data_IF_549489740791
#
_entry.id   IF_549489740791
#
_cell.length_a   1.000
_cell.length_b   1.000
_cell.length_c   1.000
_cell.angle_alpha   90.00
_cell.angle_beta   90.00
_cell.angle_gamma   90.00
#
_symmetry.space_group_name_H-M   'P 1'
#
loop_
_entity.id
_entity.type
_entity.pdbx_description
1 polymer ?
#
# COMPACT_ATOMS: atom_id res chain seq x y z
N UNK A 1 18.13 39.25 -70.23
CA UNK A 1 19.11 38.37 -69.15
C UNK A 1 18.84 38.20 -67.73
N UNK A 2 18.60 39.78 -66.99
CA UNK A 2 18.02 39.77 -65.76
C UNK A 2 16.87 38.90 -65.65
N UNK A 3 15.97 38.71 -65.81
CA UNK A 3 14.74 38.13 -65.72
C UNK A 3 15.10 36.33 -65.09
N UNK A 4 16.13 35.81 -65.87
CA UNK A 4 16.01 34.60 -65.42
C UNK A 4 16.85 34.08 -64.47
N UNK A 5 17.47 35.54 -63.73
CA UNK A 5 18.07 34.88 -62.60
C UNK A 5 17.22 35.52 -61.16
N UNK A 6 15.70 35.80 -61.48
CA UNK A 6 14.70 36.10 -60.34
C UNK A 6 13.99 35.23 -60.12
N UNK A 7 13.94 34.34 -61.61
CA UNK A 7 13.24 32.65 -61.42
C UNK A 7 13.90 31.66 -60.43
N UNK A 8 15.02 31.46 -60.83
CA UNK A 8 15.94 30.89 -60.22
C UNK A 8 16.01 30.97 -58.46
N UNK A 9 15.99 32.01 -57.97
CA UNK A 9 16.35 32.53 -56.62
C UNK A 9 14.61 32.12 -55.88
N UNK A 10 13.54 32.15 -56.50
CA UNK A 10 11.92 32.37 -56.06
C UNK A 10 11.68 30.76 -55.92
N UNK A 11 12.65 29.68 -56.64
CA UNK A 11 12.67 27.83 -56.55
C UNK A 11 13.52 27.70 -55.58
N UNK A 12 14.36 27.68 -55.34
CA UNK A 12 14.95 27.89 -54.00
C UNK A 12 14.59 28.08 -53.22
N UNK A 13 14.28 29.12 -52.96
CA UNK A 13 13.22 30.00 -51.37
C UNK A 13 11.94 29.23 -51.01
N UNK A 14 11.50 28.21 -51.82
CA UNK A 14 10.72 27.51 -51.94
C UNK A 14 11.04 26.17 -50.97
N UNK A 15 12.14 25.42 -51.62
CA UNK A 15 12.36 24.86 -51.10
C UNK A 15 12.81 24.09 -49.67
N UNK A 16 13.80 25.54 -48.85
CA UNK A 16 13.84 25.25 -47.42
C UNK A 16 12.95 25.78 -47.03
N UNK A 17 11.63 26.15 -46.92
CA UNK A 17 10.38 26.43 -46.39
C UNK A 17 9.64 25.20 -45.56
N UNK A 18 9.79 24.14 -46.92
CA UNK A 18 8.55 22.93 -47.13
C UNK A 18 9.32 22.15 -45.74
N UNK A 19 11.21 22.05 -45.78
CA UNK A 19 11.89 21.43 -45.01
C UNK A 19 11.46 21.76 -43.77
N UNK A 20 11.73 22.96 -43.01
CA UNK A 20 11.00 23.91 -41.98
C UNK A 20 10.00 23.25 -41.42
N UNK A 21 8.78 23.47 -41.97
CA UNK A 21 7.40 23.37 -41.84
C UNK A 21 7.22 21.75 -41.69
N UNK A 22 7.94 21.16 -42.31
CA UNK A 22 8.11 19.29 -41.43
C UNK A 22 9.07 18.79 -40.14
N UNK A 23 10.05 19.84 -39.86
CA UNK A 23 10.52 19.81 -38.92
C UNK A 23 9.57 19.92 -37.44
N UNK A 24 8.67 21.57 -37.80
CA UNK A 24 8.29 22.19 -36.48
C UNK A 24 6.92 21.18 -36.69
N UNK A 25 6.33 20.61 -37.35
CA UNK A 25 4.89 19.38 -37.20
C UNK A 25 5.78 17.80 -36.66
N UNK A 26 6.87 17.64 -36.81
CA UNK A 26 7.25 16.76 -36.02
C UNK A 26 7.73 16.86 -34.47
N UNK A 27 8.03 18.15 -34.20
CA UNK A 27 8.13 18.66 -32.88
C UNK A 27 7.03 19.15 -32.21
N UNK A 28 6.16 19.21 -33.17
CA UNK A 28 4.40 19.50 -32.70
C UNK A 28 3.75 17.97 -32.00
N UNK A 29 4.06 17.10 -32.77
CA UNK A 29 3.36 15.87 -32.11
C UNK A 29 4.13 15.30 -30.98
N UNK A 30 5.11 15.65 -31.40
CA UNK A 30 6.62 15.15 -30.08
C UNK A 30 5.46 15.73 -28.72
N UNK A 31 5.47 16.99 -28.72
CA UNK A 31 5.02 17.85 -27.50
C UNK A 31 3.66 16.94 -27.02
N UNK A 32 2.78 16.87 -28.18
CA UNK A 32 1.08 15.78 -28.15
C UNK A 32 1.37 14.73 -26.99
N UNK A 33 2.20 14.07 -27.79
CA UNK A 33 2.52 13.22 -26.80
C UNK A 33 3.23 12.90 -25.85
N UNK A 34 3.97 13.98 -25.43
CA UNK A 34 4.41 14.05 -24.20
C UNK A 34 3.38 14.46 -23.23
N UNK A 35 2.49 15.45 -23.58
CA UNK A 35 1.79 16.12 -23.28
C UNK A 35 0.47 15.11 -22.64
N UNK A 36 0.32 14.00 -23.70
CA UNK A 36 -0.53 12.77 -23.20
C UNK A 36 -0.30 11.95 -22.35
N UNK A 37 1.15 11.30 -22.59
CA UNK A 37 1.57 10.61 -21.44
C UNK A 37 1.54 11.33 -19.66
N UNK A 38 1.97 12.67 -20.00
CA UNK A 38 1.79 13.53 -18.56
C UNK A 38 0.29 13.44 -17.94
N UNK A 39 -0.66 13.54 -18.79
CA UNK A 39 -2.18 13.89 -18.55
C UNK A 39 -2.87 11.79 -18.35
N UNK A 40 -2.11 11.31 -18.69
CA UNK A 40 -2.54 9.63 -18.19
C UNK A 40 -1.45 9.23 -16.94
N UNK A 41 -0.28 9.53 -16.74
CA UNK A 41 0.17 9.34 -15.66
C UNK A 41 -0.63 9.63 -14.35
N UNK A 42 -0.66 11.70 -14.54
CA UNK A 42 -1.22 12.19 -13.34
C UNK A 42 -3.24 11.64 -13.53
N UNK A 43 -3.74 10.50 -13.76
CA UNK A 43 -4.82 10.06 -13.72
C UNK A 43 -4.79 9.23 -13.42
N UNK A 44 -3.75 8.49 -13.05
CA UNK A 44 -3.22 6.78 -12.48
C UNK A 44 -2.86 6.64 -11.33
N UNK A 45 -2.03 7.83 -11.15
CA UNK A 45 -1.32 8.21 -9.99
C UNK A 45 -1.20 9.01 -8.50
N UNK A 46 -2.35 9.32 -9.07
CA UNK A 46 -2.58 10.75 -7.95
C UNK A 46 -3.27 10.26 -7.10
N UNK A 47 -2.90 10.20 -5.59
CA UNK A 47 -4.13 9.47 -4.78
C UNK A 47 -3.99 10.79 -3.57
N UNK A 48 -5.34 11.22 -3.37
CA UNK A 48 -5.62 12.36 -2.45
C UNK A 48 -5.38 11.88 -1.35
N UNK A 49 -4.42 12.65 -0.88
CA UNK A 49 -4.81 12.30 1.10
C UNK A 49 -6.04 12.82 1.80
N UNK A 50 -6.44 11.96 2.88
CA UNK A 50 -7.47 12.17 3.76
C UNK A 50 -6.94 12.94 5.16
N UNK A 51 -7.46 13.58 5.05
CA UNK A 51 -7.00 14.64 6.91
C UNK A 51 -7.08 14.05 7.84
N UNK A 52 -8.82 13.37 7.90
CA UNK A 52 -9.34 12.39 8.94
C UNK A 52 -9.83 11.13 8.67
N UNK A 53 -10.48 10.64 9.74
CA UNK A 53 -11.29 9.00 9.53
C UNK A 53 -12.59 9.33 8.97
N UNK A 54 -13.19 10.23 8.84
CA UNK A 54 -14.63 10.31 8.56
C UNK A 54 -14.35 10.68 6.66
N UNK A 55 -13.10 11.76 6.40
CA UNK A 55 -12.86 11.37 4.62
C UNK A 55 -12.63 9.96 4.10
N UNK A 56 -12.03 9.36 5.29
CA UNK A 56 -11.57 8.12 4.52
C UNK A 56 -12.65 7.16 4.23
N UNK A 57 -13.36 7.34 5.42
CA UNK A 57 -14.80 6.29 5.47
C UNK A 57 -15.98 7.01 4.38
N UNK A 58 -15.88 8.32 3.57
CA UNK A 58 -16.61 8.65 2.55
C UNK A 58 -16.02 8.09 1.53
N UNK A 59 -15.00 7.66 1.14
CA UNK A 59 -13.86 7.12 0.14
C UNK A 59 -14.01 5.98 -0.01
N UNK A 60 -14.50 5.15 0.80
CA UNK A 60 -14.63 3.84 1.33
C UNK A 60 -15.85 3.04 0.51
N UNK A 61 -16.92 4.51 1.08
CA UNK A 61 -18.56 4.09 0.66
C UNK A 61 -18.59 4.21 -1.31
N UNK A 62 -17.49 4.98 -1.73
CA UNK A 62 -17.61 5.24 -3.24
C UNK A 62 -16.21 4.66 -3.90
N UNK A 63 -15.33 3.54 -3.12
CA UNK A 63 -13.81 2.90 -3.25
C UNK A 63 -13.33 4.15 -4.21
N UNK A 64 -13.21 4.96 -3.33
CA UNK A 64 -12.16 5.93 -4.31
C UNK A 64 -11.04 6.30 -3.71
N UNK A 65 -9.98 6.01 -4.97
CA UNK A 65 -8.53 6.30 -4.59
C UNK A 65 -8.16 7.34 -3.84
N UNK A 66 -7.82 6.54 -2.28
CA UNK A 66 -7.28 7.99 -1.47
C UNK A 66 -5.96 7.41 -0.55
N UNK A 67 -5.20 7.90 0.42
CA UNK A 67 -4.03 7.91 1.03
C UNK A 67 -4.81 8.34 2.69
N UNK A 68 -5.10 7.29 3.26
CA UNK A 68 -5.04 7.54 4.63
C UNK A 68 -4.34 7.40 5.71
N UNK A 69 -3.60 8.25 6.88
CA UNK A 69 -2.53 7.67 8.05
C UNK A 69 -3.56 8.04 9.00
N UNK A 70 -3.64 7.00 9.65
CA UNK A 70 -3.78 6.92 10.73
C UNK A 70 -3.03 6.90 12.37
N UNK A 71 -2.50 7.78 12.82
CA UNK A 71 -1.54 7.88 13.98
C UNK A 71 -2.17 7.37 15.43
N UNK A 72 -2.08 6.06 15.35
CA UNK A 72 -2.69 4.80 16.82
C UNK A 72 -1.58 5.10 17.98
N UNK A 73 -2.39 4.73 19.42
CA UNK A 73 -1.41 4.62 20.64
C UNK A 73 -0.33 3.51 20.12
N UNK A 74 -0.54 2.43 19.19
CA UNK A 74 -0.18 1.59 19.58
C UNK A 74 1.07 0.90 18.10
N UNK A 75 0.65 2.05 17.38
CA UNK A 75 0.88 2.15 15.87
C UNK A 75 0.86 3.23 14.56
N UNK A 76 1.58 3.71 14.00
CA UNK A 76 0.98 4.30 12.63
C UNK A 76 0.61 3.50 11.85
N UNK A 77 -0.66 3.83 10.80
CA UNK A 77 -0.90 2.74 10.06
C UNK A 77 -0.59 3.58 8.72
N UNK A 78 -0.97 3.19 7.70
CA UNK A 78 -1.45 3.72 6.39
C UNK A 78 -2.33 3.22 5.75
N UNK A 79 -3.23 3.73 5.10
CA UNK A 79 -4.36 2.67 4.22
C UNK A 79 -4.40 3.67 2.73
N UNK A 80 -4.22 2.87 1.68
CA UNK A 80 -4.31 2.95 0.64
C UNK A 80 -5.57 2.64 -0.19
N UNK A 81 -6.74 3.40 -0.51
CA UNK A 81 -7.68 2.65 -1.55
C UNK A 81 -7.22 2.40 -2.35
N UNK A 82 -7.31 1.24 -3.38
CA UNK A 82 -6.51 1.32 -4.56
C UNK A 82 -7.46 0.96 -5.40
N UNK A 83 -8.88 0.73 -5.35
CA UNK A 83 -10.21 1.31 -6.29
C UNK A 83 -11.50 -0.10 -5.31
N UNK A 84 -12.53 -0.48 -6.28
CA UNK A 84 -13.19 -1.36 -6.35
C UNK A 84 -12.58 -2.81 -6.42
N UNK A 85 -12.95 -3.93 -5.82
CA UNK A 85 -12.54 -5.14 -6.29
C UNK A 85 -13.98 -5.74 -6.70
N UNK A 86 -15.08 -5.09 -6.11
CA UNK A 86 -16.45 -5.77 -6.96
C UNK A 86 -17.58 -4.85 -6.69
N UNK A 87 -18.78 -4.56 -6.31
CA UNK A 87 -20.01 -3.83 -6.34
C UNK A 87 -20.21 -3.52 -4.62
N UNK A 88 -19.50 -4.58 -3.78
CA UNK A 88 -19.76 -4.29 -2.67
C UNK A 88 -18.57 -3.71 -1.21
N UNK A 89 -16.98 -4.17 -2.44
CA UNK A 89 -15.98 -4.11 -1.65
C UNK A 89 -14.81 -3.43 -2.29
N UNK A 90 -14.05 -2.94 -1.90
CA UNK A 90 -12.73 -1.84 -1.77
C UNK A 90 -11.59 -2.94 -1.90
N UNK A 91 -10.47 -2.51 -2.66
CA UNK A 91 -9.00 -3.28 -2.07
C UNK A 91 -8.59 -2.35 -1.56
N UNK A 92 -8.03 -2.64 -0.29
CA UNK A 92 -7.27 -1.51 0.53
C UNK A 92 -5.72 -2.06 0.96
N UNK A 93 -5.19 -1.17 0.83
CA UNK A 93 -3.49 -1.95 1.06
C UNK A 93 -3.58 -1.15 2.24
N UNK A 94 -2.95 -1.82 3.46
CA UNK A 94 -2.87 -1.66 4.65
C UNK A 94 -1.32 -1.96 5.06
N UNK A 95 -0.77 -0.66 5.47
CA UNK A 95 1.34 -0.22 5.52
C UNK A 95 0.93 -0.19 6.98
N UNK A 96 1.71 -1.24 7.63
CA UNK A 96 2.49 -0.83 8.53
C UNK A 96 3.40 0.37 9.20
N UNK A 97 3.42 1.74 9.40
CA UNK A 97 4.48 2.43 8.89
C UNK A 97 5.69 2.75 9.95
N UNK A 98 4.99 2.55 11.32
CA UNK A 98 5.75 2.53 12.51
C UNK A 98 4.80 1.82 14.10
N UNK A 99 5.59 0.85 14.22
CA UNK A 99 5.02 0.29 16.07
C UNK A 99 5.70 1.25 17.02
N UNK A 100 4.91 1.58 17.89
CA UNK A 100 5.08 2.60 18.55
C UNK A 100 5.47 2.21 19.91
N UNK A 101 5.51 0.76 20.62
CA UNK A 101 5.50 -0.25 21.39
C UNK A 101 5.38 -1.70 20.96
N UNK A 102 6.88 -2.27 21.40
CA UNK A 102 6.67 -3.60 21.23
C UNK A 102 8.69 -4.12 20.91
N UNK A 103 8.51 -5.30 21.75
CA UNK A 103 10.01 -6.19 21.37
C UNK A 103 10.35 -6.39 20.03
N UNK A 104 12.15 -6.16 19.86
CA UNK A 104 12.93 -6.38 18.74
C UNK A 104 12.11 -6.96 17.20
N UNK A 105 11.75 -8.33 17.56
CA UNK A 105 11.28 -8.82 17.04
C UNK A 105 9.80 -8.17 16.06
N UNK A 106 9.03 -7.02 16.82
CA UNK A 106 8.47 -6.15 15.78
C UNK A 106 8.35 -5.31 14.70
N UNK A 107 9.73 -4.58 15.31
CA UNK A 107 10.70 -4.27 14.23
C UNK A 107 10.73 -4.13 13.08
N UNK A 108 10.97 -5.87 12.54
CA UNK A 108 11.02 -6.25 11.28
C UNK A 108 9.71 -6.10 10.64
N UNK A 109 8.63 -5.84 11.10
CA UNK A 109 6.78 -5.21 10.13
C UNK A 109 6.66 -4.07 10.16
N UNK A 110 8.18 -3.18 10.56
CA UNK A 110 7.82 -1.59 10.29
C UNK A 110 8.07 -2.06 8.36
N UNK A 111 7.03 -0.70 7.40
CA UNK A 111 7.18 -0.96 6.14
C UNK A 111 6.37 -2.04 5.33
N UNK A 112 6.03 -3.30 6.03
CA UNK A 112 5.21 -4.22 5.46
C UNK A 112 3.84 -3.81 5.32
N UNK A 113 3.65 -4.49 4.07
CA UNK A 113 2.11 -4.04 3.66
C UNK A 113 0.98 -5.59 3.66
N UNK A 114 -0.35 -5.19 3.55
CA UNK A 114 -0.63 -6.22 2.44
C UNK A 114 -2.31 -5.59 2.30
N UNK A 115 -2.92 -6.33 1.33
CA UNK A 115 -3.95 -6.22 0.72
C UNK A 115 -5.04 -6.77 1.25
N UNK A 116 -6.34 -5.55 1.49
CA UNK A 116 -7.90 -5.92 2.23
C UNK A 116 -8.40 -6.28 1.46
N UNK A 117 -9.99 -6.91 1.59
CA UNK A 117 -10.91 -6.80 0.62
C UNK A 117 -11.41 -6.63 1.63
N UNK A 118 -12.27 -5.30 1.30
CA UNK A 118 -12.84 -4.18 2.59
C UNK A 118 -14.65 -3.89 2.29
N UNK A 119 -15.96 -4.18 3.08
CA UNK A 119 -17.18 -4.01 2.37
C UNK A 119 -17.48 -2.49 2.87
N UNK A 120 -17.67 -1.78 1.75
CA UNK A 120 -17.64 -0.24 1.38
C UNK A 120 -18.63 0.11 2.85
N UNK A 121 -19.48 -0.19 3.77
CA UNK A 121 -19.87 0.08 4.75
C UNK A 121 -19.30 -0.58 5.72
N UNK A 122 -18.33 -0.81 5.99
CA UNK A 122 -17.67 -1.98 7.00
C UNK A 122 -17.28 -0.23 8.30
N UNK A 123 -18.08 -0.13 9.05
CA UNK A 123 -17.11 0.58 10.23
C UNK A 123 -16.30 0.33 10.79
N UNK A 124 -15.21 -0.83 10.45
CA UNK A 124 -14.03 -1.90 11.33
C UNK A 124 -12.74 -1.34 10.32
N UNK A 125 -11.94 -1.42 10.92
CA UNK A 125 -10.91 -1.21 10.35
C UNK A 125 -10.22 -2.39 9.72
N UNK A 126 -9.37 -3.19 8.73
CA UNK A 126 -8.72 -3.76 8.49
C UNK A 126 -8.24 -5.00 9.14
N UNK A 127 -7.20 -4.12 10.25
CA UNK A 127 -6.56 -4.65 11.31
C UNK A 127 -7.69 -5.43 12.41
N UNK A 128 -8.55 -5.40 12.53
CA UNK A 128 -9.20 -6.09 13.32
C UNK A 128 -10.05 -7.18 12.82
N UNK A 129 -9.83 -7.54 11.70
CA UNK A 129 -10.22 -8.51 11.06
C UNK A 129 -9.21 -8.70 9.89
N UNK A 130 -8.47 -9.51 10.06
CA UNK A 130 -6.85 -10.43 8.73
C UNK A 130 -7.84 -11.12 8.01
N UNK A 131 -8.69 -11.49 8.50
CA UNK A 131 -9.29 -12.90 7.44
C UNK A 131 -9.22 -12.36 5.79
N UNK A 132 -9.54 -11.49 5.79
CA UNK A 132 -9.85 -10.96 4.18
C UNK A 132 -8.64 -10.19 3.74
N UNK A 133 -7.38 -10.23 4.55
CA UNK A 133 -6.36 -9.91 3.93
C UNK A 133 -5.46 -10.91 3.09
N UNK A 134 -4.43 -10.05 2.87
CA UNK A 134 -3.12 -11.20 1.95
C UNK A 134 -2.09 -10.49 1.99
N UNK A 135 -0.95 -10.80 2.30
CA UNK A 135 0.45 -10.45 1.74
C UNK A 135 1.33 -10.31 3.16
N UNK A 136 2.35 -10.01 3.19
CA UNK A 136 3.86 -10.35 4.01
C UNK A 136 3.47 -9.87 5.57
N UNK A 137 2.66 -8.28 5.53
CA UNK A 137 2.42 -7.95 6.54
C UNK A 137 1.37 -8.94 7.63
N UNK A 138 0.56 -9.97 6.93
CA UNK A 138 -0.37 -10.43 7.57
C UNK A 138 0.70 -11.83 8.12
N UNK A 139 1.35 -12.10 7.29
CA UNK A 139 2.26 -13.34 7.11
C UNK A 139 3.03 -13.50 8.14
N UNK A 140 4.17 -12.27 8.21
CA UNK A 140 4.57 -12.51 9.64
C UNK A 140 3.86 -12.09 10.86
N UNK A 141 3.01 -11.40 10.66
CA UNK A 141 1.82 -10.96 12.19
C UNK A 141 1.66 -12.59 12.74
N UNK A 142 1.43 -13.13 11.93
CA UNK A 142 0.75 -14.78 12.59
C UNK A 142 1.74 -15.41 12.86
N UNK A 143 3.50 -15.49 11.91
CA UNK A 143 4.08 -16.43 12.78
C UNK A 143 4.85 -15.21 14.18
N UNK A 144 4.30 -14.15 14.11
CA UNK A 144 4.75 -13.97 15.97
C UNK A 144 3.63 -14.22 16.89
N UNK A 145 2.44 -14.06 16.58
CA UNK A 145 1.25 -15.03 17.06
C UNK A 145 1.57 -16.34 17.57
N UNK A 146 2.31 -17.37 16.88
CA UNK A 146 1.97 -18.36 16.67
C UNK A 146 3.76 -18.60 18.14
N UNK A 147 4.74 -17.92 17.54
CA UNK A 147 5.94 -18.01 18.27
C UNK A 147 5.21 -17.62 19.64
N UNK A 148 4.94 -16.36 20.11
CA UNK A 148 4.26 -15.92 21.43
C UNK A 148 2.98 -17.30 22.29
N UNK A 149 2.46 -17.52 21.69
CA UNK A 149 1.52 -18.41 21.55
C UNK A 149 2.53 -19.78 22.25
N UNK A 150 3.32 -20.07 20.86
CA UNK A 150 4.23 -21.25 21.71
C UNK A 150 4.62 -21.48 23.19
N UNK A 151 5.62 -20.05 23.09
CA UNK A 151 6.83 -19.76 24.31
C UNK A 151 5.17 -19.54 25.46
N UNK A 152 4.10 -19.34 25.37
CA UNK A 152 3.23 -18.91 26.27
C UNK A 152 2.97 -20.35 27.01
N UNK A 153 2.65 -21.59 25.96
CA UNK A 153 2.26 -22.65 26.21
C UNK A 153 3.27 -23.53 26.86
N UNK A 154 5.10 -23.07 26.51
CA UNK A 154 5.68 -24.31 27.07
C UNK A 154 5.52 -23.60 28.97
N UNK A 155 5.96 -22.29 28.73
CA UNK A 155 5.98 -21.91 29.75
C UNK A 155 4.92 -21.80 31.38
N UNK A 156 4.09 -22.48 30.82
CA UNK A 156 2.86 -22.91 31.78
C UNK A 156 2.83 -24.17 31.98
N UNK A 157 3.21 -25.45 30.82
CA UNK A 157 3.48 -26.52 31.13
C UNK A 157 4.49 -27.01 31.55
N UNK A 158 5.49 -26.21 31.90
CA UNK A 158 6.77 -26.46 32.74
C UNK A 158 6.58 -26.17 34.39
N UNK A 159 5.81 -24.83 34.43
CA UNK A 159 4.80 -24.96 35.60
C UNK A 159 4.17 -25.80 36.51
N UNK A 160 3.47 -26.46 35.80
CA UNK A 160 2.68 -27.43 35.94
C UNK A 160 3.60 -28.51 36.62
N UNK A 161 4.46 -29.20 35.62
CA UNK A 161 5.54 -30.39 35.93
C UNK A 161 5.85 -30.00 37.30
N UNK A 162 6.59 -28.72 38.20
CA UNK A 162 7.05 -28.53 39.17
C UNK A 162 5.58 -28.33 40.05
N UNK A 163 4.58 -27.85 40.15
CA UNK A 163 3.59 -28.22 41.17
C UNK A 163 3.47 -29.70 41.09
N UNK A 164 3.10 -30.27 40.56
CA UNK A 164 3.30 -32.22 40.24
C UNK A 164 4.11 -32.86 41.12
N UNK A 165 5.55 -32.23 41.23
CA UNK A 165 6.77 -32.71 41.87
C UNK A 165 6.40 -32.89 43.82
N UNK A 166 5.66 -31.53 43.41
CA UNK A 166 5.42 -31.06 45.43
C UNK A 166 4.72 -32.25 45.66
N UNK A 167 3.68 -32.25 45.58
CA UNK A 167 2.29 -33.47 45.90
C UNK A 167 2.82 -34.66 45.72
N UNK A 168 3.60 -35.41 44.90
CA UNK A 168 4.16 -36.52 44.97
C UNK A 168 4.77 -36.58 46.25
N UNK A 169 5.79 -36.01 47.01
CA UNK A 169 6.86 -36.00 48.09
C UNK A 169 5.71 -35.91 48.90
N UNK A 170 5.18 -35.15 49.51
CA UNK A 170 3.68 -35.37 50.77
C UNK A 170 2.96 -36.58 50.77
N UNK A 171 2.78 -37.43 49.33
CA UNK A 171 2.09 -38.47 49.42
C UNK A 171 3.05 -39.71 49.71
N UNK A 172 3.98 -39.50 49.76
CA UNK A 172 5.12 -40.91 50.28
C UNK A 172 5.78 -40.63 51.84
N UNK A 173 5.66 -39.49 52.66
CA UNK A 173 6.36 -38.96 53.94
C UNK A 173 4.09 -39.69 54.86
N UNK A 174 3.49 -39.62 54.52
CA UNK A 174 2.27 -40.33 55.00
C UNK A 174 2.15 -41.67 55.90
N UNK A 175 2.29 -42.36 54.88
CA UNK A 175 2.40 -43.80 55.20
C UNK A 175 3.67 -44.54 55.84
N UNK A 176 4.26 -43.78 56.61
CA UNK A 176 5.53 -44.82 57.71
C UNK A 176 5.13 -44.19 59.14
#
# INVERSE_FOLDING_TARGET
MESFKKDVYISKQQSADFENKKSLLIVLIIFIFIAFFISVYFSFFYYNLCPDFSCYKQSLISCKRVDFIRDGSDAIWKYTIRGSKNKDMCRVEVTLLLLKEGSVDVEELNGKSMLCDVFKNSGKLPEENMESCTGKLKEELQEIIIGRMHEYLVKNVDNINEEFKGIGSIALNSSR
#
